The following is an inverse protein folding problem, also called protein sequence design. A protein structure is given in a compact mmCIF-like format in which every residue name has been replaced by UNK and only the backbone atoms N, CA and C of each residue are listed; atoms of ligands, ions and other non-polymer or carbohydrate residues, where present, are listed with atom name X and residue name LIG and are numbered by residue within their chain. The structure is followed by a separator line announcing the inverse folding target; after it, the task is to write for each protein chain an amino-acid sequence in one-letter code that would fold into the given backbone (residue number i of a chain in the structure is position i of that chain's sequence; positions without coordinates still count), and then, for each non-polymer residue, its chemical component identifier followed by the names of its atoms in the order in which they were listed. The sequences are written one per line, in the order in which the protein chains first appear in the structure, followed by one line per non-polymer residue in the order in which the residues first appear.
data_IF_769163256299
#
_entry.id   IF_769163256299
#
_cell.length_a   1.000
_cell.length_b   1.000
_cell.length_c   1.000
_cell.angle_alpha   90.00
_cell.angle_beta   90.00
_cell.angle_gamma   90.00
#
_symmetry.space_group_name_H-M   'P 1'
#
loop_
_entity.id
_entity.type
_entity.pdbx_description
1 polymer ?
#
# COMPACT_ATOMS: atom_id res chain seq x y z
N UNK A 1 8.03 35.72 -16.00
CA UNK A 1 7.07 34.69 -15.72
C UNK A 1 7.71 33.39 -15.47
N UNK A 2 7.42 32.84 -13.49
CA UNK A 2 8.22 32.01 -13.40
C UNK A 2 6.85 31.10 -13.77
N UNK A 3 7.24 30.28 -15.00
CA UNK A 3 6.33 28.93 -15.69
C UNK A 3 5.91 27.53 -14.37
N UNK A 4 5.35 27.08 -14.63
CA UNK A 4 5.32 25.56 -14.42
C UNK A 4 6.51 24.37 -15.02
N UNK A 5 7.27 23.82 -14.36
CA UNK A 5 8.00 22.66 -14.93
C UNK A 5 7.93 21.53 -14.69
N UNK A 6 7.58 20.74 -15.60
CA UNK A 6 7.14 18.90 -15.66
C UNK A 6 8.83 18.50 -14.74
N UNK A 7 8.58 18.36 -13.80
CA UNK A 7 9.36 17.85 -12.93
C UNK A 7 9.49 15.89 -13.31
N UNK A 8 10.53 15.34 -13.62
CA UNK A 8 10.80 13.86 -13.50
C UNK A 8 10.91 13.63 -12.45
N UNK A 9 10.17 12.45 -11.93
CA UNK A 9 10.98 11.68 -10.49
C UNK A 9 12.35 10.88 -10.75
N UNK A 10 13.18 11.36 -10.54
CA UNK A 10 14.54 10.69 -10.51
C UNK A 10 14.31 9.21 -9.57
N UNK A 11 14.89 8.17 -9.65
CA UNK A 11 15.48 6.96 -8.89
C UNK A 11 15.70 7.04 -7.99
N UNK A 12 16.69 8.27 -7.30
CA UNK A 12 16.84 8.81 -5.99
C UNK A 12 15.48 9.60 -5.72
N UNK A 13 14.86 10.32 -5.83
CA UNK A 13 13.47 10.92 -5.06
C UNK A 13 12.56 9.69 -5.17
N UNK A 14 12.84 8.83 -5.76
CA UNK A 14 12.20 7.29 -6.01
C UNK A 14 11.92 6.54 -4.66
N UNK A 15 13.43 6.46 -3.91
CA UNK A 15 14.01 6.26 -3.28
C UNK A 15 14.01 6.80 -2.27
N UNK A 16 14.03 7.55 -2.08
CA UNK A 16 13.63 8.65 -0.75
C UNK A 16 12.01 8.43 -0.22
N UNK A 17 10.93 8.86 -1.32
CA UNK A 17 9.89 8.34 -0.84
C UNK A 17 9.34 7.14 -0.60
N UNK A 18 10.23 5.98 -0.93
CA UNK A 18 10.13 4.74 -0.60
C UNK A 18 10.80 5.09 1.14
N UNK A 19 11.74 5.33 1.60
CA UNK A 19 12.35 5.40 2.87
C UNK A 19 11.13 6.14 3.79
N UNK A 20 10.27 7.16 3.17
CA UNK A 20 9.54 8.02 4.15
C UNK A 20 8.26 7.56 4.54
N UNK A 21 7.80 6.44 3.31
CA UNK A 21 6.60 5.66 3.53
C UNK A 21 6.97 4.67 3.84
N UNK A 22 7.86 4.30 4.25
CA UNK A 22 8.51 2.76 4.99
C UNK A 22 8.41 3.28 6.54
N UNK A 23 8.74 4.48 6.81
CA UNK A 23 8.95 4.71 8.13
C UNK A 23 7.51 5.18 8.62
N UNK A 24 6.74 5.51 8.07
CA UNK A 24 5.67 6.03 8.19
C UNK A 24 4.55 5.08 8.14
N UNK A 25 4.43 3.93 7.81
CA UNK A 25 3.86 2.86 7.79
C UNK A 25 4.29 1.95 8.46
N UNK A 26 5.42 1.75 9.11
CA UNK A 26 6.08 1.36 10.17
C UNK A 26 5.07 1.64 11.25
N UNK A 27 5.78 3.24 11.85
CA UNK A 27 4.59 3.71 12.63
C UNK A 27 3.40 3.32 12.41
N UNK A 28 2.63 3.50 11.46
CA UNK A 28 1.29 3.28 11.77
C UNK A 28 0.83 1.91 12.03
N UNK A 29 1.63 1.13 11.84
CA UNK A 29 1.44 -1.05 11.96
C UNK A 29 1.54 -1.06 13.70
N UNK A 30 2.85 -0.55 13.87
CA UNK A 30 3.01 -0.15 15.56
C UNK A 30 2.58 0.10 16.25
N UNK A 31 1.32 1.12 15.88
CA UNK A 31 0.11 1.51 16.69
C UNK A 31 -1.10 1.15 16.39
N UNK A 32 -1.05 0.17 15.73
CA UNK A 32 -1.89 -0.53 14.70
C UNK A 32 -2.36 -1.92 15.74
N UNK A 33 -0.77 -2.79 15.78
CA UNK A 33 -0.55 -3.72 16.77
C UNK A 33 -1.01 -4.10 17.91
N UNK A 34 -1.85 -2.92 18.93
CA UNK A 34 -1.41 -2.25 20.06
C UNK A 34 -3.32 -1.86 20.35
N UNK A 35 -3.99 -1.37 18.70
CA UNK A 35 -4.83 -0.65 19.07
C UNK A 35 -5.90 -1.25 17.76
N UNK A 36 -5.93 -2.33 17.19
CA UNK A 36 -6.80 -3.12 16.23
C UNK A 36 -7.40 -3.86 17.33
N UNK A 37 -9.03 -3.87 16.65
CA UNK A 37 -10.34 -4.51 17.15
C UNK A 37 -10.20 -5.92 16.61
N UNK A 38 -10.81 -7.33 17.42
CA UNK A 38 -11.30 -8.43 16.89
C UNK A 38 -12.00 -8.43 15.20
N UNK A 39 -12.89 -7.42 15.09
CA UNK A 39 -13.52 -7.61 13.88
C UNK A 39 -13.23 -6.68 12.78
N UNK A 40 -11.80 -5.57 12.97
CA UNK A 40 -10.49 -5.64 12.00
C UNK A 40 -9.64 -6.78 12.14
N UNK A 41 -9.40 -7.72 12.77
CA UNK A 41 -8.75 -8.49 12.52
C UNK A 41 -8.94 -9.40 11.56
N UNK A 42 -10.29 -10.03 12.25
CA UNK A 42 -11.05 -11.27 11.12
C UNK A 42 -11.20 -10.55 10.06
N UNK A 43 -11.86 -9.09 9.57
CA UNK A 43 -11.77 -8.38 8.04
C UNK A 43 -10.38 -8.65 7.80
N UNK A 44 -9.58 -9.13 7.97
CA UNK A 44 -7.55 -8.58 7.75
C UNK A 44 -7.70 -9.69 7.57
N UNK A 45 -8.54 -11.10 7.79
CA UNK A 45 -8.05 -12.57 7.93
C UNK A 45 -8.54 -13.09 6.83
N UNK A 46 -10.03 -12.58 6.60
CA UNK A 46 -10.88 -12.52 5.53
C UNK A 46 -10.13 -12.36 3.88
N UNK A 47 -9.83 -11.29 4.04
CA UNK A 47 -8.57 -10.60 3.12
C UNK A 47 -7.78 -11.37 2.79
N UNK A 48 -7.08 -11.86 3.49
CA UNK A 48 -6.15 -12.91 3.86
C UNK A 48 -6.52 -14.18 2.44
N UNK A 49 -7.39 -14.86 3.21
CA UNK A 49 -7.83 -16.24 2.61
C UNK A 49 -8.60 -15.54 1.05
N UNK A 50 -9.01 -14.43 0.41
CA UNK A 50 -9.37 -14.19 -0.71
C UNK A 50 -8.04 -13.55 -1.44
N UNK A 51 -6.84 -13.27 -0.62
CA UNK A 51 -5.36 -13.63 -1.59
C UNK A 51 -5.38 -14.82 -1.59
N UNK A 52 -5.03 -16.20 -1.15
CA UNK A 52 -5.08 -17.27 -1.38
C UNK A 52 -5.68 -17.99 -2.57
N UNK A 53 -7.09 -17.89 -2.71
CA UNK A 53 -8.09 -17.99 -3.57
C UNK A 53 -7.36 -17.52 -4.55
N UNK A 54 -7.50 -15.89 -4.68
CA UNK A 54 -7.06 -15.48 -5.81
C UNK A 54 -5.37 -16.28 -6.47
N UNK A 55 -5.01 -16.78 -5.90
CA UNK A 55 -3.36 -17.06 -6.16
C UNK A 55 -3.42 -18.65 -6.57
N UNK A 56 -4.51 -18.73 -6.25
CA UNK A 56 -4.39 -20.65 -6.48
C UNK A 56 -5.64 -20.62 -7.49
N UNK A 57 -6.13 -19.63 -8.18
CA UNK A 57 -7.14 -19.66 -9.17
C UNK A 57 -6.79 -19.25 -10.43
N UNK A 58 -5.92 -17.74 -10.36
CA UNK A 58 -5.53 -16.71 -11.67
C UNK A 58 -4.28 -17.10 -11.42
N UNK A 59 -3.90 -16.42 -12.56
CA UNK A 59 -2.25 -16.02 -12.92
C UNK A 59 -1.97 -15.00 -13.38
N UNK A 60 -0.47 -14.21 -14.06
CA UNK A 60 -0.36 -12.88 -14.61
C UNK A 60 -1.20 -11.72 -14.49
N UNK A 61 -1.80 -11.14 -15.11
CA UNK A 61 -2.25 -10.10 -15.28
C UNK A 61 -3.72 -10.02 -14.49
N UNK A 62 -4.37 -11.40 -14.47
CA UNK A 62 -5.32 -11.78 -13.96
C UNK A 62 -5.06 -11.75 -12.28
N UNK A 63 -3.98 -12.33 -11.90
CA UNK A 63 -3.94 -12.19 -10.49
C UNK A 63 -3.47 -10.98 -10.47
N UNK A 64 -3.17 -10.44 -10.94
CA UNK A 64 -2.76 -8.57 -10.72
C UNK A 64 -3.71 -7.97 -10.36
N UNK A 65 -4.93 -7.59 -11.00
CA UNK A 65 -6.63 -7.10 -11.28
C UNK A 65 -6.77 -7.89 -10.26
N UNK A 66 -7.55 -9.05 -9.60
CA UNK A 66 -7.54 -9.59 -8.10
C UNK A 66 -7.52 -9.26 -7.20
N UNK A 67 -5.97 -9.29 -7.19
CA UNK A 67 -4.88 -9.30 -5.50
C UNK A 67 -4.66 -7.60 -5.14
N UNK A 68 -4.69 -6.81 -6.20
CA UNK A 68 -4.42 -5.68 -5.60
C UNK A 68 -5.15 -4.95 -5.59
N UNK A 69 -7.05 -4.86 -5.49
CA UNK A 69 -7.78 -4.50 -4.45
C UNK A 69 -7.75 -4.96 -3.31
N UNK A 70 -7.48 -6.61 -3.25
CA UNK A 70 -6.91 -6.73 -1.73
C UNK A 70 -6.52 -6.35 -0.70
N UNK A 71 -5.31 -6.13 -1.59
CA UNK A 71 -3.72 -5.41 -1.38
C UNK A 71 -3.98 -4.07 -0.05
N UNK A 72 -4.92 -3.29 -1.36
CA UNK A 72 -5.64 -2.15 -0.92
C UNK A 72 -6.37 -2.08 0.14
N UNK A 73 -7.86 -2.94 0.25
CA UNK A 73 -7.91 -3.21 1.71
C UNK A 73 -7.31 -3.17 2.70
N UNK A 74 -6.39 -4.44 2.65
CA UNK A 74 -5.71 -5.17 3.20
C UNK A 74 -4.66 -3.71 4.19
N UNK A 75 -4.28 -2.70 3.27
CA UNK A 75 -3.29 -1.89 3.61
C UNK A 75 -4.26 -0.58 4.42
N UNK A 76 -5.36 -0.39 3.99
CA UNK A 76 -6.23 0.59 4.64
C UNK A 76 -6.76 0.28 6.56
N UNK A 77 -7.17 -1.07 6.56
CA UNK A 77 -7.87 -1.81 7.69
C UNK A 77 -6.29 -1.54 8.88
N UNK A 78 -5.23 -1.61 8.30
CA UNK A 78 -3.92 -2.06 8.94
C UNK A 78 -3.49 -0.42 9.41
N UNK A 79 -3.51 0.42 8.64
CA UNK A 79 -3.16 1.74 8.74
C UNK A 79 -4.34 2.93 9.21
N UNK A 80 -5.14 2.31 9.28
CA UNK A 80 -6.64 3.52 9.84
C UNK A 80 -6.90 2.76 11.29
N UNK A 81 -6.42 1.28 11.48
CA UNK A 81 -6.27 0.86 13.05
C UNK A 81 -5.34 1.47 13.89
N UNK A 82 -4.24 2.09 13.68
CA UNK A 82 -3.63 2.80 14.14
C UNK A 82 -4.16 3.97 15.03
N UNK A 83 -5.40 4.46 14.96
CA UNK A 83 -6.55 5.31 15.44
C UNK A 83 -5.24 7.03 15.77
N UNK A 84 -4.81 7.08 14.68
CA UNK A 84 -3.96 8.56 14.51
C UNK A 84 -4.62 8.79 12.97
N UNK A 85 -5.61 10.20 13.09
CA UNK A 85 -5.75 10.38 11.84
C UNK A 85 -4.30 11.25 11.21
N UNK A 86 -4.16 11.97 12.04
CA UNK A 86 -2.44 12.59 11.53
C UNK A 86 -1.82 11.79 10.66
N UNK A 87 -1.38 10.86 11.19
CA UNK A 87 -0.64 9.68 10.86
C UNK A 87 -1.32 8.85 9.65
N UNK A 88 -2.32 8.47 9.40
CA UNK A 88 -3.07 8.02 8.62
C UNK A 88 -3.15 9.22 7.40
N UNK A 89 -3.73 10.24 7.62
CA UNK A 89 -3.37 11.06 6.01
C UNK A 89 -1.85 11.05 5.84
N UNK A 90 -0.73 11.40 6.69
CA UNK A 90 0.24 11.18 6.33
C UNK A 90 0.61 10.05 5.39
N UNK A 91 0.35 9.03 5.55
CA UNK A 91 0.31 7.54 4.81
C UNK A 91 -0.32 7.60 3.32
N UNK A 92 -1.32 8.10 3.58
CA UNK A 92 -1.93 8.11 2.52
C UNK A 92 -1.48 9.47 1.44
N UNK A 93 -1.10 10.58 1.94
CA UNK A 93 -0.32 11.96 1.15
C UNK A 93 0.51 11.24 0.31
N UNK A 94 1.45 10.12 0.83
CA UNK A 94 2.31 10.01 0.01
C UNK A 94 1.85 8.67 -1.30
N UNK A 95 0.54 8.02 -0.80
CA UNK A 95 0.72 7.49 -1.84
C UNK A 95 0.43 7.81 -3.38
N UNK A 96 0.04 8.89 -3.19
CA UNK A 96 0.08 10.05 -4.61
C UNK A 96 -0.01 9.89 -5.50
N UNK A 97 1.98 10.22 -4.99
CA UNK A 97 2.97 9.96 -5.70
C UNK A 97 3.13 8.67 -6.61
N UNK A 98 2.63 7.55 -5.59
CA UNK A 98 2.99 6.02 -6.12
C UNK A 98 2.16 5.71 -7.62
N UNK A 99 0.45 6.03 -7.05
CA UNK A 99 -0.69 5.75 -7.99
C UNK A 99 -0.33 6.64 -9.60
N UNK A 100 0.20 8.05 -9.07
CA UNK A 100 0.69 8.52 -10.33
C UNK A 100 1.56 7.74 -11.29
N UNK A 101 2.52 7.55 -11.00
CA UNK A 101 3.54 6.93 -11.40
C UNK A 101 3.58 5.41 -11.86
N UNK A 102 2.56 4.76 -11.54
CA UNK A 102 2.06 3.14 -11.31
C UNK A 102 2.98 2.62 -10.86
N UNK A 103 3.31 2.56 -9.33
CA UNK A 103 4.93 2.17 -9.08
C UNK A 103 4.10 0.91 -8.89
N UNK A 104 3.34 0.47 -8.07
CA UNK A 104 2.53 -0.59 -7.71
C UNK A 104 2.51 -1.87 -8.41
N UNK A 105 2.20 -1.38 -10.17
CA UNK A 105 1.63 -2.05 -10.81
C UNK A 105 2.86 -2.79 -11.71
N UNK A 106 4.14 -1.93 -11.18
CA UNK A 106 5.71 -2.25 -11.90
C UNK A 106 5.95 -3.18 -10.64
N UNK A 107 6.00 -2.96 -9.52
CA UNK A 107 6.79 -4.25 -7.99
C UNK A 107 6.33 -4.96 -7.85
N UNK A 108 4.52 -5.01 -8.02
CA UNK A 108 3.73 -5.79 -7.20
C UNK A 108 4.34 -7.27 -8.24
N UNK A 109 4.12 -7.53 -9.43
CA UNK A 109 4.26 -8.76 -10.43
C UNK A 109 5.99 -8.97 -9.81
N UNK A 110 6.81 -8.33 -9.92
CA UNK A 110 7.92 -8.58 -9.73
C UNK A 110 8.28 -9.47 -8.11
N UNK A 111 6.85 -9.12 -7.18
CA UNK A 111 7.36 -9.62 -6.13
C UNK A 111 6.55 -10.62 -5.71
N UNK A 112 5.46 -11.12 -6.77
CA UNK A 112 4.72 -12.30 -6.70
C UNK A 112 5.18 -13.10 -7.66
N UNK A 113 6.10 -13.06 -8.68
CA UNK A 113 7.20 -14.17 -9.52
C UNK A 113 8.27 -14.43 -8.45
N UNK A 114 8.68 -13.95 -7.08
CA UNK A 114 9.66 -14.37 -6.54
C UNK A 114 9.58 -15.22 -5.20
#
# INVERSE_FOLDING_TARGET
MKGNRICSVSPYELANSFAIRKALETLAVRYAAVRITDEELDAMRELLAQADKAFAEFSDNELLDRFFPIVKKFNKIAFEACRSERLAELVWAQRELFDRYMVMRIILPNRINK
#
